data_IF_927168432627
#
_entry.id   IF_927168432627
#
_cell.length_a   1.000
_cell.length_b   1.000
_cell.length_c   1.000
_cell.angle_alpha   90.00
_cell.angle_beta   90.00
_cell.angle_gamma   90.00
#
_symmetry.space_group_name_H-M   'P 1'
#
loop_
_entity.id
_entity.type
_entity.pdbx_description
1 polymer ?
#
# COMPACT_ATOMS: atom_id res chain seq x y z
N UNK A 1 -9.89 -1.31 17.58
CA UNK A 1 -8.54 -2.46 17.28
C UNK A 1 -6.81 -2.42 16.86
N UNK A 2 -6.14 -2.80 17.28
CA UNK A 2 -5.09 -2.81 17.15
C UNK A 2 -4.64 -3.30 15.85
N UNK A 3 -3.61 -2.44 14.78
CA UNK A 3 -3.90 -3.32 13.51
C UNK A 3 -1.96 -2.42 13.24
N UNK A 4 -1.47 -3.07 12.15
CA UNK A 4 0.07 -3.25 11.98
C UNK A 4 0.11 -2.71 10.12
N UNK A 5 1.06 -2.02 9.88
CA UNK A 5 1.56 -1.73 8.68
C UNK A 5 2.62 -2.54 8.81
N UNK A 6 3.93 -3.04 8.15
CA UNK A 6 4.99 -3.90 8.24
C UNK A 6 5.61 -3.58 7.10
N UNK A 7 6.64 -2.54 6.50
CA UNK A 7 7.49 -2.72 5.78
C UNK A 7 9.15 -2.79 5.75
N UNK A 8 9.51 -3.78 6.06
CA UNK A 8 11.01 -4.35 6.51
C UNK A 8 11.73 -4.12 5.53
N UNK A 9 12.94 -3.66 5.95
CA UNK A 9 14.35 -3.53 4.48
C UNK A 9 14.31 -4.92 3.80
N UNK A 10 14.05 -4.74 2.72
CA UNK A 10 14.17 -6.36 1.93
C UNK A 10 15.29 -7.50 1.93
N UNK A 11 14.77 -8.36 2.40
CA UNK A 11 15.74 -10.26 2.65
C UNK A 11 16.78 -9.85 1.33
N UNK A 12 17.66 -10.21 1.55
CA UNK A 12 19.04 -10.37 0.78
C UNK A 12 19.83 -9.05 0.46
N UNK A 13 19.43 -7.72 0.51
CA UNK A 13 19.58 -6.34 0.21
C UNK A 13 19.40 -5.41 1.49
N UNK A 14 18.91 -6.01 2.62
CA UNK A 14 18.96 -4.80 3.39
C UNK A 14 19.69 -4.02 4.45
N UNK A 15 21.10 -4.52 4.24
CA UNK A 15 21.94 -4.14 4.76
C UNK A 15 22.59 -3.41 3.52
N UNK A 16 22.64 -3.79 2.43
CA UNK A 16 23.06 -2.59 1.51
C UNK A 16 22.69 -1.56 1.09
N UNK A 17 21.43 -2.05 1.47
CA UNK A 17 20.46 -0.31 1.01
C UNK A 17 20.35 0.36 1.88
N UNK A 18 19.92 0.03 3.58
CA UNK A 18 19.64 0.78 4.63
C UNK A 18 20.89 0.62 5.50
N UNK A 19 21.91 -0.49 5.56
CA UNK A 19 23.04 -0.68 6.40
C UNK A 19 24.17 0.20 6.37
N UNK A 20 25.15 -0.02 6.83
CA UNK A 20 26.48 0.22 6.59
C UNK A 20 27.03 -0.70 5.01
N UNK A 21 26.44 -1.17 4.63
CA UNK A 21 26.87 -2.07 3.30
C UNK A 21 26.87 -1.26 2.20
N UNK A 22 28.03 -1.80 0.99
CA UNK A 22 28.16 -0.66 -0.23
C UNK A 22 27.17 -0.74 -1.06
N UNK A 23 26.19 0.04 -0.83
CA UNK A 23 24.98 0.23 -1.84
C UNK A 23 25.56 0.79 -3.14
N UNK A 24 24.87 0.16 -4.30
CA UNK A 24 25.10 0.53 -5.35
C UNK A 24 25.28 2.12 -6.22
N UNK A 25 26.12 3.00 -5.27
CA UNK A 25 26.73 4.28 -5.97
C UNK A 25 28.19 3.85 -5.93
N UNK A 26 28.67 4.02 -7.28
CA UNK A 26 30.12 4.67 -6.88
C UNK A 26 30.03 5.44 -6.94
N UNK A 27 30.12 6.04 -5.37
CA UNK A 27 30.22 7.06 -4.98
C UNK A 27 32.27 6.71 -4.85
N UNK A 28 32.89 6.98 -6.05
CA UNK A 28 34.20 7.27 -6.00
C UNK A 28 34.71 8.52 -4.81
N UNK A 29 35.19 8.08 -3.73
CA UNK A 29 36.17 8.36 -2.64
C UNK A 29 36.96 9.67 -3.08
N UNK A 30 37.02 9.76 -4.22
CA UNK A 30 38.19 11.02 -4.72
C UNK A 30 37.60 11.95 -5.58
N UNK A 31 36.73 13.05 -5.37
CA UNK A 31 36.10 13.74 -6.18
C UNK A 31 35.23 14.85 -5.13
N UNK A 32 34.89 16.04 -5.49
CA UNK A 32 34.52 17.50 -4.86
C UNK A 32 33.10 17.31 -4.73
N UNK A 33 32.51 16.27 -4.82
CA UNK A 33 31.03 15.92 -4.29
C UNK A 33 31.06 14.80 -2.88
N UNK A 34 31.75 14.75 -2.38
CA UNK A 34 31.78 13.88 -1.15
C UNK A 34 31.42 14.57 0.32
N UNK A 35 30.27 15.30 -0.27
CA UNK A 35 29.58 15.88 0.90
C UNK A 35 28.19 15.16 0.80
N UNK A 36 27.97 13.90 1.61
CA UNK A 36 27.10 13.49 2.37
C UNK A 36 26.93 12.15 2.44
N UNK A 37 28.00 11.48 3.85
CA UNK A 37 28.84 10.01 3.58
C UNK A 37 27.04 9.54 4.53
N UNK A 38 26.09 9.68 4.64
CA UNK A 38 24.67 9.15 5.19
C UNK A 38 23.73 8.95 3.98
N UNK A 39 23.51 7.39 4.10
CA UNK A 39 22.41 7.14 3.03
C UNK A 39 20.90 7.40 3.91
N UNK A 40 19.90 8.39 3.00
CA UNK A 40 19.28 8.96 3.33
C UNK A 40 18.17 8.30 4.10
N UNK A 41 18.39 6.63 4.09
CA UNK A 41 17.29 5.88 4.35
C UNK A 41 18.41 4.61 5.48
N UNK A 42 19.03 5.09 6.36
CA UNK A 42 19.57 4.41 7.13
C UNK A 42 19.07 3.57 8.39
N UNK A 43 19.15 2.39 8.43
CA UNK A 43 18.43 1.49 9.46
C UNK A 43 19.83 0.94 10.37
N UNK A 44 19.89 1.28 11.58
CA UNK A 44 20.86 0.59 12.21
C UNK A 44 20.71 -0.74 12.61
N UNK A 45 19.87 -1.51 12.08
CA UNK A 45 19.51 -2.98 12.31
C UNK A 45 19.18 -3.70 11.06
N UNK A 46 19.82 -2.66 10.01
CA UNK A 46 19.36 -3.03 8.36
C UNK A 46 19.81 -4.59 8.57
N UNK A 47 20.94 -5.02 8.44
CA UNK A 47 21.81 -6.11 8.85
C UNK A 47 21.09 -7.24 9.22
N UNK A 48 20.45 -6.99 10.30
CA UNK A 48 19.39 -8.07 10.84
C UNK A 48 18.40 -8.83 9.36
N UNK A 49 17.78 -7.98 9.26
CA UNK A 49 16.85 -8.02 8.61
C UNK A 49 17.69 -8.62 6.59
N UNK A 50 18.92 -9.38 6.89
CA UNK A 50 19.35 -10.19 6.00
C UNK A 50 19.09 -11.58 5.98
N UNK A 51 18.71 -11.96 7.66
CA UNK A 51 18.11 -12.99 8.10
C UNK A 51 16.74 -13.75 7.24
N UNK A 52 16.64 -14.78 6.78
CA UNK A 52 15.63 -15.18 6.32
C UNK A 52 14.46 -15.50 7.82
N UNK A 53 15.06 -15.75 9.12
CA UNK A 53 14.43 -15.98 10.41
C UNK A 53 13.52 -14.77 10.79
N UNK A 54 14.31 -13.92 10.80
CA UNK A 54 13.77 -12.12 11.52
C UNK A 54 12.13 -11.67 10.24
N UNK A 55 12.21 -12.22 9.35
CA UNK A 55 11.02 -11.83 8.84
C UNK A 55 10.37 -12.80 9.19
N UNK A 56 10.37 -14.10 9.13
CA UNK A 56 9.45 -15.05 9.83
C UNK A 56 9.00 -14.59 11.47
N UNK A 57 9.75 -15.01 12.10
CA UNK A 57 9.56 -13.84 13.62
C UNK A 57 8.57 -12.77 13.27
N UNK A 58 8.69 -11.94 12.69
CA UNK A 58 7.99 -10.44 12.19
C UNK A 58 6.83 -11.10 12.27
N UNK A 59 6.66 -12.10 11.33
CA UNK A 59 4.87 -12.41 10.80
C UNK A 59 4.58 -13.11 12.20
N UNK A 60 5.29 -13.84 12.55
CA UNK A 60 4.82 -14.28 14.26
C UNK A 60 4.39 -13.29 14.77
N UNK A 61 5.03 -11.97 15.64
CA UNK A 61 5.09 -11.13 16.43
C UNK A 61 3.65 -10.40 15.90
N UNK A 62 3.60 -10.53 14.25
CA UNK A 62 2.38 -9.09 14.11
C UNK A 62 1.18 -10.00 14.34
N UNK A 63 0.98 -11.39 14.05
CA UNK A 63 -0.04 -12.60 14.51
C UNK A 63 -0.33 -11.82 15.59
N UNK A 64 0.56 -11.99 16.61
CA UNK A 64 0.55 -12.29 18.46
C UNK A 64 -0.07 -11.25 18.61
N UNK A 65 0.47 -9.55 18.31
CA UNK A 65 0.32 -8.59 18.92
C UNK A 65 -0.92 -7.56 17.89
N UNK A 66 -1.29 -8.04 17.64
CA UNK A 66 -2.17 -7.70 16.37
C UNK A 66 -3.53 -7.64 16.02
N UNK A 67 -4.50 -7.32 15.68
CA UNK A 67 -5.99 -7.98 15.43
C UNK A 67 -5.81 -8.20 13.97
N UNK A 68 -4.83 -7.58 13.34
CA UNK A 68 -4.83 -7.62 11.60
C UNK A 68 -3.61 -6.78 11.21
N UNK A 69 -3.14 -7.20 10.38
CA UNK A 69 -1.98 -6.64 9.59
C UNK A 69 -1.45 -6.84 8.41
N UNK A 70 -0.79 -5.59 7.67
CA UNK A 70 0.09 -6.19 6.83
C UNK A 70 1.46 -6.11 6.06
N UNK A 71 2.15 -7.03 5.62
CA UNK A 71 3.12 -7.05 5.43
C UNK A 71 3.26 -7.03 3.86
N UNK A 72 4.76 -5.82 3.83
CA UNK A 72 4.86 -5.90 2.56
C UNK A 72 6.91 -6.39 2.15
N UNK A 73 6.48 -7.02 1.07
CA UNK A 73 8.01 -7.03 0.67
C UNK A 73 8.62 -7.30 -0.65
N UNK A 74 9.27 -8.37 -0.63
CA UNK A 74 10.00 -7.89 -2.28
C UNK A 74 9.63 -9.49 -3.25
N UNK A 75 9.44 -9.56 -4.35
CA UNK A 75 8.98 -10.91 -4.86
C UNK A 75 9.88 -11.96 -5.16
N UNK A 76 11.07 -11.84 -4.46
CA UNK A 76 12.01 -13.18 -4.29
C UNK A 76 12.36 -13.19 -2.18
N UNK A 77 11.60 -12.41 -1.91
CA UNK A 77 11.47 -13.14 -0.42
C UNK A 77 10.05 -13.87 -0.44
N UNK A 78 9.48 -14.11 -1.16
CA UNK A 78 8.00 -14.85 -0.95
C UNK A 78 7.91 -16.05 -0.42
N UNK A 79 8.94 -17.01 -1.12
CA UNK A 79 8.83 -18.15 -0.23
C UNK A 79 9.03 -18.32 0.79
N UNK A 80 9.83 -17.16 1.72
CA UNK A 80 10.40 -17.44 3.07
C UNK A 80 9.33 -16.52 3.39
N UNK A 81 8.47 -15.62 3.08
CA UNK A 81 7.22 -15.00 3.91
C UNK A 81 5.99 -15.78 3.83
N UNK A 82 5.51 -16.54 2.78
CA UNK A 82 4.34 -17.96 2.71
C UNK A 82 5.20 -18.96 4.07
N UNK A 83 6.26 -19.38 4.18
CA UNK A 83 6.43 -20.44 5.15
C UNK A 83 6.57 -19.94 6.60
N UNK A 84 5.76 -18.49 6.58
CA UNK A 84 5.38 -18.45 8.40
C UNK A 84 3.81 -17.97 8.17
N UNK A 85 3.40 -17.63 6.68
CA UNK A 85 2.65 -17.08 7.07
C UNK A 85 1.06 -17.59 7.72
N UNK A 86 0.41 -17.48 8.12
CA UNK A 86 -1.13 -18.33 9.14
C UNK A 86 -1.97 -18.61 7.88
N UNK A 87 -2.78 -19.28 7.65
CA UNK A 87 -3.64 -19.59 6.71
C UNK A 87 -4.79 -18.86 6.61
N UNK A 88 -4.90 -17.60 7.00
CA UNK A 88 -5.84 -16.64 7.24
C UNK A 88 -5.39 -15.54 6.57
N UNK A 89 -3.90 -15.37 6.59
CA UNK A 89 -2.88 -14.63 5.27
C UNK A 89 -3.72 -14.37 3.78
N UNK A 90 -4.14 -13.58 3.57
CA UNK A 90 -4.13 -13.78 2.01
C UNK A 90 -3.27 -12.62 1.11
N UNK A 91 -2.71 -13.04 0.10
CA UNK A 91 -1.68 -12.70 -0.43
C UNK A 91 -2.04 -11.39 -1.60
N UNK A 92 -1.80 -10.16 -1.68
CA UNK A 92 -1.70 -8.78 -2.35
C UNK A 92 -1.20 -8.75 -3.05
N UNK A 93 -1.53 -8.32 -4.58
CA UNK A 93 -0.45 -7.45 -5.33
C UNK A 93 -0.41 -6.47 -5.95
N UNK A 94 0.92 -5.31 -5.56
CA UNK A 94 1.20 -3.80 -5.80
C UNK A 94 1.86 -4.36 -6.94
N UNK A 95 1.66 -3.63 -8.05
CA UNK A 95 1.75 -3.31 -9.92
C UNK A 95 2.82 -1.95 -9.47
N UNK A 96 3.92 -2.13 -9.80
CA UNK A 96 4.85 -0.83 -9.61
C UNK A 96 5.34 -0.21 -11.62
N UNK A 97 3.98 0.13 -11.94
CA UNK A 97 4.39 0.54 -13.67
C UNK A 97 6.29 1.45 -13.75
N UNK A 98 6.21 1.86 -12.59
CA UNK A 98 7.51 3.00 -13.55
C UNK A 98 8.71 2.44 -12.40
N UNK A 99 8.75 1.10 -11.94
CA UNK A 99 10.00 0.34 -11.34
C UNK A 99 11.52 0.63 -12.55
N UNK A 100 12.10 1.10 -11.99
CA UNK A 100 13.79 1.13 -12.51
C UNK A 100 14.34 0.08 -13.02
N UNK A 101 14.36 -0.45 -14.21
CA UNK A 101 14.68 -1.40 -14.51
C UNK A 101 16.30 -2.10 -13.89
N UNK A 102 16.61 -3.16 -13.43
CA UNK A 102 18.03 -3.98 -13.07
C UNK A 102 18.79 -4.33 -14.17
N UNK A 103 19.80 -4.77 -13.62
CA UNK A 103 20.71 -5.38 -14.83
C UNK A 103 19.87 -7.13 -15.08
N UNK A 104 18.89 -7.50 -14.44
CA UNK A 104 18.37 -8.82 -14.23
C UNK A 104 17.33 -8.43 -15.72
N UNK A 105 17.40 -9.92 -16.27
CA UNK A 105 16.87 -10.41 -17.57
C UNK A 105 15.23 -10.27 -17.55
N UNK A 106 14.90 -10.71 -16.27
CA UNK A 106 13.26 -10.48 -15.90
C UNK A 106 13.20 -9.63 -14.88
N UNK A 107 12.19 -8.42 -15.61
CA UNK A 107 12.51 -6.77 -14.90
C UNK A 107 10.80 -6.90 -13.40
N UNK A 108 11.20 -7.12 -12.43
CA UNK A 108 10.50 -7.19 -11.84
C UNK A 108 10.23 -6.12 -11.44
N UNK A 109 8.20 -5.50 -11.52
CA UNK A 109 7.19 -4.81 -11.45
C UNK A 109 6.35 -4.89 -10.53
N UNK A 110 6.46 -5.62 -9.43
CA UNK A 110 5.49 -5.62 -8.89
C UNK A 110 5.84 -6.05 -6.84
N UNK A 111 5.75 -6.04 -6.47
CA UNK A 111 5.76 -6.39 -4.99
C UNK A 111 4.50 -6.96 -3.88
N UNK A 112 4.66 -8.43 -3.46
CA UNK A 112 3.76 -8.65 -2.63
C UNK A 112 3.51 -7.99 -1.22
N UNK A 113 1.80 -8.27 -1.05
CA UNK A 113 1.40 -7.80 0.36
C UNK A 113 0.76 -8.73 1.04
N UNK A 114 1.30 -9.34 2.51
CA UNK A 114 0.75 -9.95 2.89
C UNK A 114 -0.31 -9.18 3.58
N UNK A 115 -1.61 -10.30 3.87
CA UNK A 115 -2.30 -9.54 4.71
C UNK A 115 -3.57 -9.86 5.28
N UNK A 116 -3.63 -10.02 6.88
CA UNK A 116 -4.38 -10.52 7.66
C UNK A 116 -5.40 -9.52 8.09
N UNK A 117 -6.31 -9.78 7.75
CA UNK A 117 -7.54 -8.45 8.33
C UNK A 117 -8.15 -9.34 9.26
N UNK A 118 -8.72 -8.54 10.30
CA UNK A 118 -9.43 -8.76 11.58
C UNK A 118 -10.52 -9.62 10.99
N UNK A 119 -10.65 -10.63 12.28
CA UNK A 119 -11.32 -11.73 11.90
C UNK A 119 -12.72 -11.24 12.24
N UNK A 120 -13.18 -9.83 12.92
CA UNK A 120 -14.59 -9.56 12.89
C UNK A 120 -15.04 -8.28 11.50
N UNK A 121 -13.72 -8.39 10.70
CA UNK A 121 -13.76 -7.32 9.89
C UNK A 121 -13.66 -8.27 8.00
N UNK A 122 -13.60 -9.66 8.02
CA UNK A 122 -13.61 -10.64 6.86
C UNK A 122 -14.83 -10.94 6.35
N UNK A 123 -16.10 -10.44 7.14
CA UNK A 123 -17.44 -10.65 6.26
C UNK A 123 -17.76 -9.93 4.82
N UNK A 124 -18.66 -9.93 4.03
CA UNK A 124 -19.22 -8.94 3.79
C UNK A 124 -20.19 -8.12 4.15
N UNK A 125 -20.57 -7.74 5.13
CA UNK A 125 -21.72 -6.96 6.17
C UNK A 125 -20.30 -5.72 6.84
N UNK A 126 -19.16 -6.21 6.91
CA UNK A 126 -17.93 -5.42 7.81
C UNK A 126 -16.98 -4.30 6.78
N UNK A 127 -17.70 -3.82 5.35
CA UNK A 127 -17.02 -2.96 4.87
C UNK A 127 -16.84 -2.88 3.42
N UNK A 128 -16.66 -1.84 2.38
CA UNK A 128 -16.66 -1.93 1.19
C UNK A 128 -15.82 -3.00 0.49
N UNK A 129 -16.16 -3.26 -0.01
CA UNK A 129 -15.20 -4.56 -0.99
C UNK A 129 -13.70 -3.68 -1.50
N UNK A 130 -12.66 -4.49 -1.36
CA UNK A 130 -11.23 -4.12 -2.25
C UNK A 130 -10.87 -5.05 -2.56
N UNK A 131 -10.16 -5.12 -3.72
CA UNK A 131 -9.45 -5.84 -4.55
C UNK A 131 -8.12 -5.98 -3.96
N UNK A 132 -7.53 -6.85 -4.17
CA UNK A 132 -6.33 -7.50 -3.45
C UNK A 132 -5.35 -7.23 -4.53
N UNK A 133 -5.54 -6.21 -6.13
CA UNK A 133 -4.67 -5.77 -6.66
C UNK A 133 -4.20 -4.19 -6.17
N UNK A 134 -2.80 -3.86 -7.18
CA UNK A 134 -3.07 -2.20 -6.34
C UNK A 134 -2.45 -2.34 -7.91
N UNK A 135 -3.01 -0.89 -9.01
CA UNK A 135 -1.55 -0.58 -9.61
C UNK A 135 -1.42 1.04 -9.81
N UNK A 136 -0.30 1.20 -9.22
CA UNK A 136 0.16 2.86 -8.67
C UNK A 136 1.52 2.60 -9.30
N UNK A 137 1.95 4.00 -9.41
CA UNK A 137 3.32 4.20 -9.52
C UNK A 137 4.02 4.49 -8.41
N UNK A 138 5.21 4.46 -7.96
CA UNK A 138 6.48 5.25 -7.34
C UNK A 138 6.03 6.66 -7.28
N UNK A 139 6.32 7.25 -5.94
CA UNK A 139 6.36 8.86 -6.08
C UNK A 139 8.23 8.67 -6.19
N UNK A 140 8.97 9.77 -6.80
CA UNK A 140 9.84 10.38 -6.52
C UNK A 140 10.10 11.53 -5.93
N UNK A 141 10.09 11.41 -4.67
CA UNK A 141 9.84 12.62 -3.81
C UNK A 141 10.79 12.28 -2.53
N UNK A 142 12.03 12.02 -2.92
CA UNK A 142 13.83 12.48 -2.18
C UNK A 142 13.91 11.25 -1.41
N UNK A 143 13.05 10.44 -1.24
CA UNK A 143 12.96 8.51 -0.94
C UNK A 143 13.21 7.57 -1.65
N UNK A 144 14.22 6.86 -1.48
CA UNK A 144 14.23 5.26 -2.93
C UNK A 144 13.29 4.84 -2.24
N UNK A 145 12.35 4.24 -3.10
CA UNK A 145 11.29 3.32 -2.42
C UNK A 145 9.77 3.89 -1.48
N UNK A 146 9.62 5.10 -1.74
CA UNK A 146 8.63 5.33 -0.92
C UNK A 146 7.31 4.93 -1.60
N UNK A 147 6.34 4.62 -0.68
CA UNK A 147 4.87 4.03 -0.94
C UNK A 147 4.08 5.17 -1.52
N UNK A 148 3.33 4.98 -2.27
CA UNK A 148 1.99 6.24 -3.13
C UNK A 148 1.70 6.23 -1.87
N UNK A 149 1.17 7.34 -1.30
CA UNK A 149 -0.41 7.46 -0.87
C UNK A 149 -1.11 6.30 -1.34
N UNK A 150 -1.55 6.16 -2.43
CA UNK A 150 -2.36 4.98 -3.14
C UNK A 150 -2.34 4.06 -1.82
N UNK A 151 -1.87 3.30 -1.77
CA UNK A 151 -0.59 2.40 -1.67
C UNK A 151 -1.32 2.04 0.02
N UNK A 152 -1.11 2.79 0.63
CA UNK A 152 -1.58 3.23 2.13
C UNK A 152 -2.82 3.35 2.39
N UNK A 153 -3.62 3.88 1.41
CA UNK A 153 -5.02 3.73 1.88
C UNK A 153 -5.57 2.14 1.13
N UNK A 154 -4.98 1.99 -0.05
CA UNK A 154 -5.47 0.46 -0.16
C UNK A 154 -5.24 -0.42 1.18
N UNK A 155 -4.49 -0.67 2.03
CA UNK A 155 -3.80 -1.42 3.16
C UNK A 155 -4.73 -1.49 4.23
N UNK A 156 -5.23 -0.05 4.23
CA UNK A 156 -5.75 0.50 5.38
C UNK A 156 -7.39 0.28 4.88
N UNK A 157 -7.91 0.46 3.68
CA UNK A 157 -9.46 -0.27 3.12
C UNK A 157 -9.35 -1.73 3.31
N UNK A 158 -8.07 -2.65 3.17
CA UNK A 158 -8.25 -4.16 2.91
C UNK A 158 -8.50 -4.21 4.55
N UNK A 159 -7.56 -3.41 5.75
CA UNK A 159 -7.93 -4.28 7.17
C UNK A 159 -9.40 -3.21 7.88
N UNK A 160 -9.77 -2.65 6.25
CA UNK A 160 -11.18 -2.22 7.26
C UNK A 160 -10.82 -1.20 8.35
N UNK A 161 -9.76 -0.59 7.98
CA UNK A 161 -9.49 0.37 9.34
C UNK A 161 -9.94 1.42 9.26
N UNK A 162 -10.30 2.20 10.65
CA UNK A 162 -11.22 3.14 11.01
C UNK A 162 -10.80 3.56 11.85
N UNK A 163 -10.61 5.00 11.94
CA UNK A 163 -9.62 5.84 12.37
C UNK A 163 -10.06 6.69 14.02
N UNK A 164 -11.69 6.57 13.62
CA UNK A 164 -12.35 6.69 15.21
C UNK A 164 -11.97 5.62 16.30
N UNK A 165 -11.93 4.13 15.94
CA UNK A 165 -12.25 3.36 16.83
C UNK A 165 -10.77 2.45 16.38
N UNK A 166 -9.87 2.73 15.78
CA UNK A 166 -8.42 1.66 15.80
C UNK A 166 -7.06 2.75 15.70
N UNK A 167 -6.36 1.55 16.21
CA UNK A 167 -4.66 1.71 15.96
C UNK A 167 -4.46 1.62 14.83
N UNK A 168 -3.85 2.31 14.49
CA UNK A 168 -2.75 1.81 12.96
C UNK A 168 -1.00 1.89 13.16
N UNK A 169 -0.67 1.06 13.62
CA UNK A 169 1.17 1.10 13.39
C UNK A 169 1.47 1.13 12.26
N UNK A 170 2.61 1.79 12.29
CA UNK A 170 3.86 1.48 10.95
C UNK A 170 4.98 1.50 11.66
N UNK A 171 5.14 0.28 11.29
CA UNK A 171 6.45 -0.66 12.34
C UNK A 171 7.86 -0.40 11.46
N UNK A 172 7.89 0.34 10.28
CA UNK A 172 8.94 0.69 10.05
C UNK A 172 9.00 2.34 9.01
N UNK A 173 8.77 2.98 9.65
CA UNK A 173 8.35 4.40 9.89
C UNK A 173 9.95 5.28 9.03
N UNK A 174 10.33 4.90 7.55
CA UNK A 174 10.99 5.72 6.84
C UNK A 174 10.64 6.86 6.30
N UNK A 175 10.43 7.37 5.26
CA UNK A 175 10.01 8.35 4.42
C UNK A 175 8.72 8.90 5.23
N UNK A 176 7.90 8.68 6.27
CA UNK A 176 7.11 8.89 6.74
C UNK A 176 5.61 9.01 5.86
N UNK A 177 5.83 8.63 4.66
CA UNK A 177 4.23 8.51 3.45
C UNK A 177 3.56 7.48 4.00
N UNK A 178 3.77 6.77 5.35
CA UNK A 178 2.83 5.95 5.56
C UNK A 178 1.81 6.90 6.44
N UNK A 179 2.65 7.17 6.96
CA UNK A 179 1.56 7.99 8.68
C UNK A 179 1.06 9.29 8.07
N UNK A 180 1.94 9.86 6.96
CA UNK A 180 1.44 10.97 6.28
C UNK A 180 -0.21 10.99 5.22
N UNK A 181 -0.30 10.02 4.86
CA UNK A 181 -1.48 9.18 4.05
C UNK A 181 -2.14 8.43 5.23
N UNK A 182 -2.36 8.00 6.56
CA UNK A 182 -3.01 7.69 7.52
C UNK A 182 -3.69 9.34 8.01
N UNK A 183 -3.00 10.12 8.34
CA UNK A 183 -3.25 11.48 8.86
C UNK A 183 -4.42 12.04 7.41
N UNK A 184 -4.38 12.12 6.43
CA UNK A 184 -5.08 11.86 5.27
C UNK A 184 -6.14 10.87 5.08
N UNK A 185 -6.36 9.85 5.59
CA UNK A 185 -7.19 8.86 5.55
C UNK A 185 -8.72 9.52 5.94
N UNK A 186 -9.11 8.96 5.12
CA UNK A 186 -10.61 8.70 5.34
C UNK A 186 -11.64 7.91 5.05
N UNK A 187 -12.34 6.90 6.07
CA UNK A 187 -12.95 5.84 5.63
C UNK A 187 -13.46 5.79 3.65
N UNK A 188 -13.18 4.52 3.14
CA UNK A 188 -13.17 4.85 2.14
C UNK A 188 -14.80 4.51 1.62
N UNK A 189 -15.34 5.93 1.25
CA UNK A 189 -16.81 6.07 0.81
C UNK A 189 -17.37 4.99 0.11
N UNK A 190 -18.53 4.65 1.19
CA UNK A 190 -19.69 3.65 0.64
C UNK A 190 -20.00 4.54 -0.66
N UNK A 191 -19.79 3.73 -1.97
CA UNK A 191 -20.03 4.35 -2.98
C UNK A 191 -20.74 5.67 -3.11
N UNK A 192 -19.66 6.87 -3.18
CA UNK A 192 -20.76 8.25 -3.20
C UNK A 192 -21.39 8.56 -4.41
N UNK A 193 -22.81 8.83 -4.67
CA UNK A 193 -23.29 9.20 -5.69
C UNK A 193 -22.78 10.35 -6.56
N UNK A 194 -22.39 10.08 -7.40
CA UNK A 194 -21.75 11.09 -8.92
C UNK A 194 -22.33 12.52 -9.09
N UNK A 195 -23.94 12.01 -8.65
CA UNK A 195 -24.18 13.62 -8.86
C UNK A 195 -24.68 14.12 -7.53
N UNK A 196 -25.50 13.69 -6.06
CA UNK A 196 -25.81 14.12 -5.28
C UNK A 196 -24.80 14.25 -4.19
N UNK A 197 -23.52 13.48 -4.38
CA UNK A 197 -22.79 13.09 -3.23
C UNK A 197 -23.36 11.89 -2.16
N UNK A 198 -24.63 11.97 -1.82
CA UNK A 198 -25.26 11.19 -0.87
C UNK A 198 -24.88 9.43 -1.19
N UNK A 199 -24.49 8.57 0.50
CA UNK A 199 -24.15 7.46 0.22
C UNK A 199 -24.70 6.54 -0.68
N UNK A 200 -24.28 5.19 -1.11
CA UNK A 200 -25.15 4.56 -1.86
C UNK A 200 -25.19 3.18 -1.71
N UNK A 201 -26.19 3.35 -0.66
CA UNK A 201 -26.63 2.11 0.54
C UNK A 201 -27.68 0.71 -0.30
N UNK A 202 -27.17 1.40 -1.73
CA UNK A 202 -28.14 0.02 -2.51
C UNK A 202 -27.24 -1.27 -2.45
N UNK A 203 -27.44 -2.41 -2.46
CA UNK A 203 -26.50 -3.63 -2.75
C UNK A 203 -26.10 -3.80 -4.28
N UNK A 204 -25.24 -4.02 -4.10
CA UNK A 204 -24.35 -3.82 -5.84
C UNK A 204 -24.89 -5.25 -6.50
N UNK A 205 -25.30 -4.81 -7.48
CA UNK A 205 -25.84 -5.98 -8.91
C UNK A 205 -24.59 -6.12 -9.68
N UNK A 206 -23.17 -6.62 -9.47
CA UNK A 206 -22.29 -6.70 -9.78
C UNK A 206 -21.63 -5.82 -10.99
N UNK A 207 -22.25 -4.46 -11.02
CA UNK A 207 -21.85 -3.49 -11.54
C UNK A 207 -21.92 -2.39 -10.63
N UNK A 208 -20.97 -1.73 -10.22
CA UNK A 208 -20.40 -0.96 -9.34
C UNK A 208 -21.38 0.66 -9.81
N UNK A 209 -22.22 0.46 -9.03
CA UNK A 209 -23.49 1.96 -9.31
C UNK A 209 -22.53 3.74 -9.29
N UNK A 210 -23.18 4.42 -9.95
CA UNK A 210 -21.99 5.70 -9.77
C UNK A 210 -23.21 6.69 -9.07
N UNK A 211 -24.47 6.27 -8.68
CA UNK A 211 -25.49 7.03 -8.28
C UNK A 211 -26.43 6.45 -7.35
N UNK A 212 -26.73 7.24 -6.35
CA UNK A 212 -28.20 6.77 -5.29
C UNK A 212 -29.53 6.47 -5.42
N UNK A 213 -29.84 6.53 -6.79
CA UNK A 213 -30.42 5.93 -7.27
C UNK A 213 -31.74 6.04 -8.65
N UNK A 214 -32.54 6.08 -9.17
CA UNK A 214 -33.10 6.54 -10.39
C UNK A 214 -32.98 8.18 -10.72
N UNK A 215 -33.81 8.88 -9.38
CA UNK A 215 -33.91 10.17 -9.63
C UNK A 215 -32.59 10.87 -10.18
N UNK A 216 -31.58 10.34 -9.71
CA UNK A 216 -29.99 10.83 -9.64
C UNK A 216 -29.40 10.08 -10.94
N UNK A 217 -30.00 9.04 -11.58
CA UNK A 217 -29.28 8.56 -12.96
C UNK A 217 -30.07 9.40 -13.75
N UNK A 218 -31.25 9.61 -13.70
CA UNK A 218 -31.63 10.86 -14.61
C UNK A 218 -31.41 12.26 -14.58
N UNK A 219 -31.42 12.52 -13.66
CA UNK A 219 -30.51 13.96 -13.08
C UNK A 219 -29.55 14.32 -13.97
N UNK A 220 -28.18 12.85 -13.80
CA UNK A 220 -27.01 12.89 -14.48
C UNK A 220 -27.26 12.93 -16.02
N UNK A 221 -27.53 12.34 -16.25
CA UNK A 221 -27.89 12.14 -18.30
C UNK A 221 -28.61 13.09 -18.58
N UNK A 222 -29.39 13.96 -18.17
CA UNK A 222 -29.80 14.76 -18.10
C UNK A 222 -28.70 16.13 -18.50
N UNK A 223 -28.13 16.00 -17.72
CA UNK A 223 -26.89 17.25 -16.86
C UNK A 223 -25.82 17.42 -17.89
N UNK A 224 -25.79 15.55 -18.72
CA UNK A 224 -24.42 15.10 -19.64
C UNK A 224 -25.11 15.90 -21.11
N UNK A 225 -26.11 15.64 -21.48
CA UNK A 225 -27.18 15.87 -22.76
C UNK A 225 -27.05 17.68 -22.75
N UNK A 226 -27.62 18.16 -22.16
CA UNK A 226 -27.12 19.77 -21.93
C UNK A 226 -25.33 20.12 -22.03
N UNK A 227 -24.81 19.14 -21.23
CA UNK A 227 -23.29 20.17 -21.65
C UNK A 227 -22.89 19.70 -23.06
N UNK A 228 -22.88 18.23 -23.76
CA UNK A 228 -22.98 18.33 -24.92
C UNK A 228 -23.35 19.06 -26.08
N UNK A 229 -24.96 19.70 -25.76
CA UNK A 229 -25.43 20.20 -27.04
C UNK A 229 -25.37 21.82 -26.53
N UNK A 230 -24.25 22.19 -25.47
CA UNK A 230 -23.98 23.54 -25.06
C UNK A 230 -22.45 23.26 -25.70
N UNK A 231 -21.63 22.15 -25.90
CA UNK A 231 -20.42 22.33 -26.44
C UNK A 231 -20.23 22.17 -28.01
N UNK A 232 -21.67 21.67 -28.37
CA UNK A 232 -21.83 21.90 -30.01
C UNK A 232 -22.51 22.66 -30.67
N UNK A 233 -22.08 24.13 -30.51
CA UNK A 233 -22.25 25.35 -30.64
C UNK A 233 -21.01 25.87 -31.01
N UNK A 234 -20.41 26.44 -32.49
CA UNK A 234 -18.61 26.91 -32.79
C UNK A 234 -18.96 28.36 -31.88
#
# INVERSE_FOLDING_TARGET
MRLAIADPPYLGRADRWYGEGRGGGRTRTDGLWARNGRKPDYHPDAAVWDDPAEHQALIVALESDYDGWVLAGAADSLPVLLAAAPPAAQLAVWSKPNAMPGGARILNRWEPVLVRVPDARRRRESGPRVTDTLHAATRQQGFLGAKPPEWTRWVAAMLGYDPAVDELHDLFAGSGAVLQAITAYRLPAESACAFCRSPITQPSSGRRRRTCGAACRQRRARRAAVFELSSATP
#
